data_IF_389866332432
#
_entry.id   IF_389866332432
#
_cell.length_a   1.000
_cell.length_b   1.000
_cell.length_c   1.000
_cell.angle_alpha   90.00
_cell.angle_beta   90.00
_cell.angle_gamma   90.00
#
_symmetry.space_group_name_H-M   'P 1'
#
loop_
_entity.id
_entity.type
_entity.pdbx_description
1 polymer ?
#
# COMPACT_ATOMS: atom_id res chain seq x y z
N UNK A 1 3.70 -9.68 2.26
CA UNK A 1 2.35 -10.27 1.18
C UNK A 1 2.33 -9.70 0.27
N UNK A 2 2.66 -10.88 -1.06
CA UNK A 2 2.21 -9.73 -2.27
C UNK A 2 0.57 -9.76 -2.67
N UNK A 3 0.46 -8.47 -3.50
CA UNK A 3 -1.13 -8.03 -3.91
C UNK A 3 -1.68 -9.71 -4.60
N UNK A 4 -1.15 -10.21 -5.18
CA UNK A 4 -1.59 -11.87 -5.42
C UNK A 4 -2.09 -12.90 -4.45
N UNK A 5 -1.80 -12.52 -2.96
CA UNK A 5 -1.93 -13.28 -2.06
C UNK A 5 -3.23 -12.89 -1.31
N UNK A 6 -3.15 -11.71 -1.74
CA UNK A 6 -4.25 -10.91 -1.02
C UNK A 6 -6.03 -11.14 -1.37
N UNK A 7 -5.96 -11.75 -2.60
CA UNK A 7 -7.02 -12.11 -3.60
C UNK A 7 -7.73 -13.12 -2.60
N UNK A 8 -7.12 -14.30 -2.10
CA UNK A 8 -8.52 -15.07 -1.24
C UNK A 8 -8.59 -14.59 -0.05
N UNK A 9 -7.74 -13.62 0.54
CA UNK A 9 -7.95 -12.88 1.61
C UNK A 9 -9.55 -11.92 1.50
N UNK A 10 -9.62 -11.28 0.09
CA UNK A 10 -10.67 -10.41 -0.05
C UNK A 10 -12.21 -11.31 0.09
N UNK A 11 -12.08 -12.65 -0.45
CA UNK A 11 -12.80 -13.49 -1.08
C UNK A 11 -13.11 -14.52 0.40
N UNK A 12 -12.84 -14.40 1.35
CA UNK A 12 -12.86 -14.78 3.07
C UNK A 12 -14.67 -13.86 3.18
N UNK A 13 -15.38 -14.76 3.90
CA UNK A 13 -16.83 -14.46 4.38
C UNK A 13 -15.98 -13.28 5.76
N UNK A 14 -14.59 -14.18 6.33
CA UNK A 14 -13.97 -12.93 7.52
C UNK A 14 -14.21 -11.49 7.14
N UNK A 15 -14.34 -10.77 8.10
CA UNK A 15 -14.23 -9.38 7.51
C UNK A 15 -12.79 -8.92 7.96
N UNK A 16 -12.51 -9.84 9.09
CA UNK A 16 -10.91 -9.55 9.49
C UNK A 16 -9.74 -9.84 8.50
N UNK A 17 -9.94 -11.20 7.60
CA UNK A 17 -9.32 -11.10 6.47
C UNK A 17 -9.64 -10.38 5.14
N UNK A 18 -10.56 -9.68 4.97
CA UNK A 18 -10.85 -8.96 4.45
C UNK A 18 -9.54 -7.27 4.50
N UNK A 19 -10.17 -6.98 5.85
CA UNK A 19 -9.50 -6.12 6.70
C UNK A 19 -7.75 -6.18 6.33
N UNK A 20 -7.05 -7.63 6.29
CA UNK A 20 -5.66 -7.61 6.52
C UNK A 20 -5.34 -7.34 4.63
N UNK A 21 -6.41 -8.36 3.83
CA UNK A 21 -6.42 -8.07 2.32
C UNK A 21 -6.24 -6.44 2.33
N UNK A 22 -7.14 -5.51 2.23
CA UNK A 22 -6.88 -4.13 2.07
C UNK A 22 -5.48 -3.54 2.73
N UNK A 23 -5.06 -3.80 4.18
CA UNK A 23 -3.94 -3.32 4.56
C UNK A 23 -2.59 -3.57 3.52
N UNK A 24 -2.81 -5.24 3.41
CA UNK A 24 -1.35 -5.34 2.63
C UNK A 24 -1.29 -4.96 0.84
N UNK A 25 -2.51 -4.47 0.56
CA UNK A 25 -2.72 -4.14 -0.79
C UNK A 25 -2.30 -3.09 -0.95
N UNK A 26 -2.51 -2.03 0.42
CA UNK A 26 -2.35 0.02 0.25
C UNK A 26 -0.52 -0.55 0.69
N UNK A 27 -0.52 -1.21 1.70
CA UNK A 27 1.39 -1.21 2.03
C UNK A 27 2.47 -1.56 0.87
N UNK A 28 1.87 -2.57 -0.08
CA UNK A 28 2.34 -3.08 -1.20
C UNK A 28 2.69 -2.09 -1.98
N UNK A 29 1.49 -1.36 -2.42
CA UNK A 29 1.42 -0.24 -3.37
C UNK A 29 2.17 0.90 -2.97
N UNK A 30 2.47 1.55 -1.47
CA UNK A 30 3.19 2.58 -0.96
C UNK A 30 4.44 2.13 -1.44
N UNK A 31 4.97 0.81 -1.15
CA UNK A 31 6.17 0.34 -0.85
C UNK A 31 6.38 0.63 -2.57
N UNK A 32 6.06 -0.27 -3.27
CA UNK A 32 6.39 0.03 -4.93
C UNK A 32 6.36 1.42 -5.45
N UNK A 33 5.14 2.64 -5.16
CA UNK A 33 5.24 3.84 -5.50
C UNK A 33 6.13 4.82 -4.56
N UNK A 34 7.05 4.47 -3.61
CA UNK A 34 8.26 5.30 -2.91
C UNK A 34 9.42 4.57 -3.70
N UNK A 35 9.34 3.30 -4.37
CA UNK A 35 10.32 2.82 -5.13
C UNK A 35 10.51 3.66 -6.33
N UNK A 36 9.72 4.29 -6.98
CA UNK A 36 9.53 4.68 -8.28
C UNK A 36 9.94 6.19 -8.03
N UNK A 37 9.49 6.70 -7.04
CA UNK A 37 10.06 8.19 -6.50
C UNK A 37 11.00 8.02 -6.46
N UNK A 38 11.38 7.46 -5.56
CA UNK A 38 13.48 7.23 -5.71
C UNK A 38 14.18 6.93 -6.61
N UNK A 39 14.21 5.93 -7.70
CA UNK A 39 14.30 5.99 -8.44
C UNK A 39 14.54 6.59 -9.65
N UNK A 40 12.94 8.07 -9.65
CA UNK A 40 13.17 8.66 -10.77
C UNK A 40 14.27 10.32 -9.72
N UNK A 41 14.47 10.36 -8.62
CA UNK A 41 15.23 11.67 -7.78
C UNK A 41 16.69 11.08 -7.99
N UNK A 42 16.80 9.58 -7.69
CA UNK A 42 18.48 9.37 -8.33
C UNK A 42 19.14 9.00 -9.69
N UNK A 43 17.91 9.35 -10.52
CA UNK A 43 17.81 9.03 -11.99
C UNK A 43 18.10 8.47 -12.48
N UNK A 44 17.56 7.17 -11.73
CA UNK A 44 17.99 5.81 -12.32
C UNK A 44 16.49 5.05 -13.08
N UNK A 45 15.49 5.64 -12.99
CA UNK A 45 14.35 6.09 -13.37
C UNK A 45 14.32 5.18 -15.02
N UNK A 46 13.87 3.94 -15.46
CA UNK A 46 14.38 4.03 -16.90
C UNK A 46 13.22 3.85 -17.79
N UNK A 47 12.35 4.47 -17.61
CA UNK A 47 11.08 5.73 -18.01
C UNK A 47 10.44 7.65 -17.36
N UNK A 48 10.19 7.73 -18.53
CA UNK A 48 9.22 8.97 -18.02
C UNK A 48 7.60 8.76 -17.31
N UNK A 49 7.37 9.24 -16.57
CA UNK A 49 6.00 9.20 -15.68
C UNK A 49 5.09 10.17 -16.37
N UNK A 50 3.98 9.55 -17.29
CA UNK A 50 2.94 10.43 -17.74
C UNK A 50 2.18 11.56 -16.66
N UNK A 51 2.60 10.51 -15.51
CA UNK A 51 1.69 11.81 -14.47
C UNK A 51 2.67 12.43 -13.49
N UNK A 52 2.56 13.39 -13.43
CA UNK A 52 3.89 14.82 -12.74
C UNK A 52 3.85 13.90 -11.81
N UNK A 53 4.98 14.26 -11.09
CA UNK A 53 5.66 13.47 -10.36
C UNK A 53 5.19 14.28 -8.34
N UNK A 54 4.67 15.45 -8.49
CA UNK A 54 4.21 16.09 -7.62
C UNK A 54 2.93 14.97 -7.07
N UNK A 55 1.98 14.84 -8.14
CA UNK A 55 0.93 14.47 -7.78
C UNK A 55 0.67 12.79 -7.30
N UNK A 56 2.04 12.31 -7.53
CA UNK A 56 2.67 10.44 -7.30
C UNK A 56 2.78 10.80 -5.80
N UNK A 57 3.86 12.16 -5.49
CA UNK A 57 3.58 12.32 -4.30
C UNK A 57 3.09 12.30 -3.31
N UNK A 58 2.07 13.26 -3.65
CA UNK A 58 0.66 13.34 -2.60
C UNK A 58 0.08 12.05 -2.63
N UNK A 59 -0.03 11.57 -3.84
CA UNK A 59 -0.60 9.72 -3.78
C UNK A 59 0.06 9.20 -2.69
N UNK A 60 1.34 8.87 -2.85
CA UNK A 60 2.15 7.97 -1.77
C UNK A 60 1.75 9.15 -0.10
N UNK A 61 1.49 10.23 0.01
CA UNK A 61 1.80 10.59 1.60
C UNK A 61 0.46 10.11 1.99
N UNK A 62 -1.05 10.06 0.79
CA UNK A 62 -2.27 9.62 1.26
C UNK A 62 -1.83 8.25 1.37
N UNK A 63 -1.50 7.33 0.69
CA UNK A 63 -1.83 5.89 1.00
C UNK A 63 -0.67 5.52 2.23
N UNK A 64 0.20 6.35 2.12
CA UNK A 64 0.97 6.30 3.89
C UNK A 64 0.42 6.25 5.21
N UNK A 65 -0.30 7.55 4.97
CA UNK A 65 -1.34 7.70 6.38
C UNK A 65 -2.46 7.13 6.12
N UNK A 66 -3.14 6.74 5.17
CA UNK A 66 -4.63 5.29 5.15
C UNK A 66 -3.51 4.38 5.58
N UNK A 67 -2.52 3.66 5.52
CA UNK A 67 -1.77 2.58 5.91
C UNK A 67 -1.24 2.45 7.24
N UNK A 68 -1.30 3.77 8.33
CA UNK A 68 -0.77 3.87 9.75
C UNK A 68 -2.19 3.81 10.35
N UNK A 69 -3.47 4.50 9.53
CA UNK A 69 -4.65 4.60 10.19
C UNK A 69 -5.16 2.84 10.05
N UNK A 70 -5.48 2.23 9.20
CA UNK A 70 -5.40 0.69 8.98
C UNK A 70 -4.26 0.01 10.34
N UNK A 71 -3.35 0.41 10.18
CA UNK A 71 -2.12 -0.14 11.26
C UNK A 71 -3.06 -0.52 12.62
N UNK A 72 -3.48 1.39 13.40
CA UNK A 72 -3.54 1.43 14.24
C UNK A 72 -5.12 0.59 14.45
N UNK A 73 -5.77 0.60 13.84
CA UNK A 73 -7.56 -0.02 13.56
C UNK A 73 -7.27 -1.50 13.66
N UNK A 74 -5.95 -2.40 13.11
CA UNK A 74 -5.66 -3.17 13.40
C UNK A 74 -5.60 -3.54 14.86
N UNK A 75 -4.44 -3.19 15.61
CA UNK A 75 -4.22 -2.89 16.90
C UNK A 75 -5.90 -3.19 18.07
N UNK A 76 -6.56 -1.91 17.67
CA UNK A 76 -7.94 -1.37 18.36
C UNK A 76 -8.51 -3.19 18.16
N UNK A 77 -8.98 -3.46 17.02
CA UNK A 77 -9.97 -4.64 16.77
C UNK A 77 -9.36 -5.56 17.09
N UNK A 78 -7.75 -5.61 17.45
CA UNK A 78 -7.10 -7.71 17.71
C UNK A 78 -6.95 -7.91 16.42
N UNK A 79 -6.56 -7.51 15.14
CA UNK A 79 -6.93 -8.22 14.13
C UNK A 79 -5.03 -8.20 13.81
N UNK A 80 -4.21 -10.02 13.83
CA UNK A 80 -3.02 -9.45 13.56
C UNK A 80 -2.73 -9.47 12.16
N UNK A 81 -1.90 -8.60 11.51
CA UNK A 81 -0.99 -8.72 10.70
C UNK A 81 -0.38 -9.27 10.22
N UNK A 82 0.36 -9.85 10.77
CA UNK A 82 1.60 -11.06 10.64
C UNK A 82 0.88 -12.23 10.32
#
# INVERSE_FOLDING_TARGET
MELKDTIKLMQSADYKDRFKAEYWQVHERCERLSRLLSDYEVGELNFTPKTPIPLLRTQLNIMEAYSVLLYDRAKIEGIELK
#
